data_IF_554640890979
#
_entry.id   IF_554640890979
#
_cell.length_a   1.000
_cell.length_b   1.000
_cell.length_c   1.000
_cell.angle_alpha   90.00
_cell.angle_beta   90.00
_cell.angle_gamma   90.00
#
_symmetry.space_group_name_H-M   'P 1'
#
loop_
_entity.id
_entity.type
_entity.pdbx_description
1 polymer ?
#
# COMPACT_ATOMS: atom_id res chain seq x y z
N UNK A 1 -31.93 -60.37 -30.05
CA UNK A 1 -32.08 -59.08 -30.22
C UNK A 1 -32.28 -58.85 -28.42
N UNK A 2 -31.28 -58.41 -28.44
CA UNK A 2 -31.55 -57.24 -26.96
C UNK A 2 -31.28 -55.81 -27.26
N UNK A 3 -32.60 -55.28 -25.86
CA UNK A 3 -32.73 -54.10 -26.25
C UNK A 3 -32.26 -53.48 -25.16
N UNK A 4 -30.98 -52.12 -25.46
CA UNK A 4 -30.36 -51.27 -24.64
C UNK A 4 -31.08 -50.36 -24.06
N UNK A 5 -30.99 -50.57 -22.36
CA UNK A 5 -31.49 -49.40 -21.83
C UNK A 5 -31.58 -47.83 -22.12
N UNK A 6 -32.44 -47.30 -21.92
CA UNK A 6 -32.06 -45.76 -22.14
C UNK A 6 -30.81 -44.74 -21.27
N UNK A 7 -30.42 -44.22 -21.94
CA UNK A 7 -29.52 -43.46 -20.65
C UNK A 7 -30.49 -42.04 -20.09
N UNK A 8 -30.41 -41.92 -19.07
CA UNK A 8 -31.06 -40.65 -18.25
C UNK A 8 -29.83 -40.01 -18.39
N UNK A 9 -30.84 -38.81 -19.36
CA UNK A 9 -29.77 -37.12 -18.63
C UNK A 9 -29.72 -37.22 -17.49
N UNK A 10 -28.56 -37.21 -16.66
CA UNK A 10 -28.37 -36.16 -15.59
C UNK A 10 -28.18 -35.36 -16.07
N UNK A 11 -29.43 -34.42 -15.46
CA UNK A 11 -29.78 -33.10 -15.66
C UNK A 11 -28.92 -32.52 -14.47
N UNK A 12 -27.50 -32.59 -14.42
CA UNK A 12 -26.10 -31.60 -13.56
C UNK A 12 -27.45 -29.78 -13.38
N UNK A 13 -27.74 -29.53 -12.39
CA UNK A 13 -28.78 -28.41 -12.13
C UNK A 13 -27.21 -27.95 -11.72
N UNK A 14 -26.72 -26.67 -12.71
CA UNK A 14 -25.62 -26.21 -12.51
C UNK A 14 -25.82 -24.89 -10.96
N UNK A 15 -24.44 -25.23 -10.20
CA UNK A 15 -24.90 -24.65 -9.35
C UNK A 15 -24.88 -23.09 -9.72
N UNK A 16 -25.67 -22.60 -9.11
CA UNK A 16 -26.06 -20.45 -9.84
C UNK A 16 -24.82 -20.24 -8.77
N UNK A 17 -23.90 -19.41 -9.65
CA UNK A 17 -23.04 -18.59 -8.48
C UNK A 17 -23.63 -17.69 -7.57
N UNK A 18 -23.98 -18.20 -6.37
CA UNK A 18 -24.73 -16.86 -5.33
C UNK A 18 -23.85 -15.73 -5.73
N UNK A 19 -23.72 -14.79 -6.69
CA UNK A 19 -23.45 -13.70 -6.39
C UNK A 19 -23.25 -12.96 -5.50
N UNK A 20 -22.76 -13.09 -4.65
CA UNK A 20 -22.75 -11.87 -3.38
C UNK A 20 -22.55 -10.57 -3.35
N UNK A 21 -23.01 -9.70 -3.12
CA UNK A 21 -23.53 -8.02 -4.08
C UNK A 21 -21.58 -7.89 -3.58
N UNK A 22 -20.53 -6.87 -4.42
CA UNK A 22 -19.51 -6.51 -4.35
C UNK A 22 -19.86 -5.60 -3.12
N UNK A 23 -19.03 -6.04 -2.05
CA UNK A 23 -18.29 -5.03 -1.39
C UNK A 23 -18.51 -3.17 -1.80
N UNK A 24 -17.98 -2.83 -2.24
CA UNK A 24 -17.52 -1.98 -3.08
C UNK A 24 -18.05 -2.02 -4.45
N UNK A 25 -18.27 -0.60 -5.57
CA UNK A 25 -18.19 0.00 -6.46
C UNK A 25 -17.58 1.02 -7.00
N UNK A 26 -16.53 0.73 -7.73
CA UNK A 26 -15.82 2.02 -8.52
C UNK A 26 -16.70 3.38 -8.98
N UNK A 27 -16.33 4.63 -8.65
CA UNK A 27 -17.10 5.94 -9.00
C UNK A 27 -16.04 6.52 -9.67
N UNK A 28 -15.16 6.50 -10.38
CA UNK A 28 -14.19 6.89 -10.78
C UNK A 28 -13.11 6.09 -11.77
N UNK A 29 -12.64 7.00 -12.87
CA UNK A 29 -11.11 7.00 -13.59
C UNK A 29 -10.41 6.30 -12.15
N UNK A 30 -9.02 5.98 -13.11
CA UNK A 30 -7.41 6.64 -12.01
C UNK A 30 -7.21 7.67 -12.22
N UNK A 31 -6.85 8.09 -10.63
CA UNK A 31 -6.41 9.54 -10.51
C UNK A 31 -4.76 9.48 -9.82
N UNK A 32 -4.62 10.29 -9.72
CA UNK A 32 -3.32 10.10 -9.26
C UNK A 32 -3.24 11.41 -7.73
N UNK A 33 -2.75 10.83 -6.49
CA UNK A 33 -2.47 11.65 -5.65
C UNK A 33 -0.70 11.55 -5.03
N UNK A 34 -0.77 12.63 -4.82
CA UNK A 34 0.89 12.68 -4.19
C UNK A 34 1.34 13.72 -3.25
N UNK A 35 2.32 13.30 -2.33
CA UNK A 35 2.61 14.11 -1.59
C UNK A 35 4.57 14.06 -1.36
N UNK A 36 5.14 15.39 -0.77
CA UNK A 36 6.31 14.78 -0.34
C UNK A 36 6.80 15.38 1.18
N UNK A 37 7.43 14.30 1.87
CA UNK A 37 7.41 14.50 3.07
C UNK A 37 9.54 15.20 3.16
N UNK A 38 9.68 15.77 4.41
CA UNK A 38 11.27 15.72 4.19
C UNK A 38 11.35 15.33 5.97
N UNK A 39 12.43 15.17 6.10
CA UNK A 39 12.70 15.01 7.16
C UNK A 39 13.11 16.21 8.53
N UNK A 40 12.13 16.28 9.52
CA UNK A 40 12.63 17.17 10.86
C UNK A 40 13.80 17.18 10.50
N UNK A 41 14.63 16.56 11.28
CA UNK A 41 16.28 15.96 11.49
C UNK A 41 16.61 14.64 10.96
N UNK A 42 18.16 14.90 10.55
CA UNK A 42 18.79 13.38 10.28
C UNK A 42 18.10 12.35 11.23
N UNK A 43 18.09 11.30 10.39
CA UNK A 43 17.51 10.27 11.17
C UNK A 43 16.34 10.21 12.73
N UNK A 44 15.72 10.95 11.73
CA UNK A 44 14.27 11.15 13.11
C UNK A 44 13.11 10.80 11.78
N UNK A 45 12.35 9.81 12.33
CA UNK A 45 10.98 10.20 11.61
C UNK A 45 10.07 10.82 11.03
N UNK A 46 9.96 11.26 10.59
CA UNK A 46 8.56 12.25 10.21
C UNK A 46 7.54 12.04 9.02
N UNK A 47 6.49 12.62 9.30
CA UNK A 47 5.09 11.95 8.64
C UNK A 47 4.60 12.95 7.95
N UNK A 48 3.78 13.11 7.00
CA UNK A 48 2.69 13.97 6.11
C UNK A 48 2.18 13.13 5.70
N UNK A 49 0.74 14.18 6.18
CA UNK A 49 -0.52 13.80 6.29
C UNK A 49 -1.03 14.11 4.89
N UNK A 50 -1.44 13.25 3.81
CA UNK A 50 -1.94 13.74 2.13
C UNK A 50 -3.59 13.64 2.61
N UNK A 51 -3.71 14.45 2.24
CA UNK A 51 -5.87 14.62 2.72
C UNK A 51 -6.72 14.37 1.44
N UNK A 52 -7.39 13.34 1.37
CA UNK A 52 -8.45 12.94 0.29
C UNK A 52 -9.74 13.70 0.32
N UNK A 53 -9.62 14.16 -1.17
CA UNK A 53 -11.40 14.79 -1.33
C UNK A 53 -12.12 13.81 -1.18
N UNK A 54 -12.54 12.92 -0.27
CA UNK A 54 -14.17 12.13 -0.33
C UNK A 54 -14.79 12.50 0.76
N UNK A 55 -16.14 11.93 0.57
CA UNK A 55 -17.28 12.30 0.61
C UNK A 55 -17.95 11.13 1.98
N UNK A 56 -17.55 11.17 2.99
CA UNK A 56 -17.86 10.05 4.46
C UNK A 56 -19.19 9.66 4.73
N UNK A 57 -20.30 11.09 4.50
CA UNK A 57 -21.47 10.90 4.52
C UNK A 57 -21.78 9.77 3.00
N UNK A 58 -21.73 9.70 2.16
CA UNK A 58 -22.01 9.18 0.81
C UNK A 58 -21.38 8.00 1.28
N UNK A 59 -20.44 7.31 2.53
CA UNK A 59 -19.94 5.90 2.51
C UNK A 59 -18.33 5.84 1.19
N UNK A 60 -18.40 7.06 0.79
CA UNK A 60 -17.07 7.38 -0.12
C UNK A 60 -15.65 6.36 0.16
N UNK A 61 -14.61 6.21 -0.74
CA UNK A 61 -13.51 5.61 0.40
C UNK A 61 -12.37 5.58 -1.44
N UNK A 62 -11.01 5.12 -1.24
CA UNK A 62 -10.53 5.13 -2.34
C UNK A 62 -9.95 3.56 -2.46
N UNK A 63 -9.55 3.10 -3.39
CA UNK A 63 -8.91 1.69 -3.66
C UNK A 63 -7.66 2.17 -3.96
N UNK A 64 -6.48 1.64 -3.71
CA UNK A 64 -5.20 1.99 -4.16
C UNK A 64 -4.77 0.92 -5.28
N UNK A 65 -4.25 1.34 -5.98
CA UNK A 65 -3.55 0.59 -7.24
C UNK A 65 -2.19 0.07 -7.44
N UNK A 66 -1.33 1.19 -7.42
CA UNK A 66 0.10 1.48 -7.32
C UNK A 66 0.41 2.28 -6.43
N UNK A 67 1.87 2.43 -6.24
CA UNK A 67 1.85 3.81 -4.96
C UNK A 67 3.98 3.55 -5.87
N UNK A 68 4.25 4.71 -6.00
CA UNK A 68 5.42 4.61 -6.66
C UNK A 68 6.48 5.81 -5.53
N UNK A 69 7.34 5.57 -5.23
CA UNK A 69 8.50 6.29 -4.38
C UNK A 69 9.41 6.71 -5.49
N UNK A 70 9.96 8.09 -5.17
CA UNK A 70 11.13 8.82 -5.29
C UNK A 70 11.37 9.69 -4.40
N UNK A 71 12.79 9.94 -4.48
CA UNK A 71 13.44 10.42 -2.91
C UNK A 71 14.79 10.50 -3.22
N UNK A 72 15.95 10.99 -1.78
CA UNK A 72 16.95 10.77 -1.80
C UNK A 72 17.31 9.56 -1.44
N UNK A 73 18.71 9.51 -1.95
CA UNK A 73 19.70 8.15 -2.09
C UNK A 73 20.43 8.65 -0.21
N UNK A 74 21.05 7.28 0.06
CA UNK A 74 21.04 6.95 1.23
C UNK A 74 22.70 7.24 1.27
N UNK A 75 23.25 8.05 2.31
CA UNK A 75 24.81 8.34 2.33
C UNK A 75 25.68 7.45 2.53
N UNK A 76 26.88 7.50 1.55
CA UNK A 76 27.90 6.12 1.67
C UNK A 76 28.52 6.58 3.04
N UNK A 77 28.50 6.06 4.12
CA UNK A 77 29.11 6.10 5.14
C UNK A 77 29.75 4.63 5.63
N UNK A 78 30.74 4.78 6.47
CA UNK A 78 31.08 3.47 6.99
C UNK A 78 29.70 2.56 8.07
N UNK A 79 29.80 1.48 7.13
CA UNK A 79 28.63 0.41 7.98
C UNK A 79 27.68 0.84 7.27
N UNK A 80 26.54 0.67 7.80
CA UNK A 80 24.83 -0.18 7.17
C UNK A 80 24.10 2.01 7.11
N UNK A 81 24.10 2.28 5.82
CA UNK A 81 22.94 3.51 5.98
C UNK A 81 21.60 3.00 4.96
N UNK A 82 20.79 3.78 6.02
CA UNK A 82 19.07 3.30 5.25
C UNK A 82 18.26 4.61 5.21
N UNK A 83 17.39 4.64 4.38
CA UNK A 83 16.67 5.45 3.85
C UNK A 83 15.02 4.70 4.23
N UNK A 84 14.33 4.64 4.85
CA UNK A 84 13.13 3.89 4.51
C UNK A 84 11.88 5.36 4.42
N UNK A 85 10.81 4.86 3.64
CA UNK A 85 9.40 5.42 2.47
C UNK A 85 8.45 4.37 3.45
N UNK A 86 7.13 4.99 3.70
CA UNK A 86 6.16 4.16 4.07
C UNK A 86 4.67 5.71 3.54
N UNK A 87 3.85 4.29 2.58
CA UNK A 87 1.98 5.42 2.82
C UNK A 87 1.57 3.89 3.65
N UNK A 88 0.58 4.89 4.28
CA UNK A 88 -0.17 4.03 5.66
C UNK A 88 -1.38 4.69 5.25
N UNK A 89 -2.72 3.84 5.80
CA UNK A 89 -3.78 4.78 5.99
C UNK A 89 -4.33 5.17 7.23
N UNK A 90 -3.52 4.63 8.09
CA UNK A 90 -3.49 5.76 9.40
C UNK A 90 -1.83 6.15 9.94
N UNK A 91 -2.15 7.37 10.43
CA UNK A 91 -1.23 7.78 11.72
C UNK A 91 0.01 6.78 12.01
N UNK A 92 1.03 6.77 12.00
CA UNK A 92 2.10 5.98 12.70
C UNK A 92 3.49 6.99 13.17
N UNK A 93 3.82 6.53 14.32
CA UNK A 93 5.02 6.98 14.69
C UNK A 93 6.39 6.51 14.73
N UNK A 94 6.50 5.92 13.68
CA UNK A 94 7.18 4.56 13.13
C UNK A 94 7.44 3.97 11.62
N UNK A 95 8.82 3.58 11.10
CA UNK A 95 8.62 2.79 10.11
C UNK A 95 8.21 1.37 10.64
N UNK A 96 6.67 1.28 9.93
CA UNK A 96 6.08 -0.58 9.95
C UNK A 96 6.35 -1.85 8.71
N UNK A 97 6.32 -3.06 9.64
CA UNK A 97 6.51 -4.11 8.99
C UNK A 97 5.39 -4.35 8.26
N UNK A 98 5.66 -5.40 7.17
CA UNK A 98 4.48 -5.99 6.88
C UNK A 98 3.53 -6.60 7.23
N UNK A 99 3.66 -6.50 8.09
CA UNK A 99 2.46 -7.49 9.12
C UNK A 99 1.62 -6.37 9.68
N UNK A 100 1.78 -5.13 9.49
CA UNK A 100 0.79 -3.85 9.82
C UNK A 100 -0.07 -3.80 8.72
N UNK A 101 -1.59 -4.44 9.19
CA UNK A 101 -2.89 -4.51 8.17
C UNK A 101 -3.31 -2.62 7.59
N UNK A 102 -2.33 -1.35 7.98
CA UNK A 102 -2.73 -0.52 7.54
C UNK A 102 -1.82 -0.47 6.28
N UNK A 103 -0.60 -0.82 6.42
CA UNK A 103 0.35 -0.31 5.23
C UNK A 103 0.13 -0.59 3.95
N UNK A 104 0.28 -0.08 3.36
CA UNK A 104 0.26 -0.16 1.88
C UNK A 104 1.20 0.34 0.95
N UNK A 105 2.02 0.43 1.82
CA UNK A 105 3.68 0.16 0.44
C UNK A 105 4.78 0.66 1.46
N UNK A 106 5.76 0.31 1.43
CA UNK A 106 7.20 0.22 1.74
C UNK A 106 7.89 0.13 0.87
N UNK A 107 9.18 1.29 0.51
CA UNK A 107 10.52 1.08 0.57
C UNK A 107 11.78 1.34 1.65
N UNK A 108 12.78 0.55 0.62
CA UNK A 108 13.59 0.49 1.65
C UNK A 108 15.10 0.56 0.67
N UNK A 109 15.69 1.77 1.12
CA UNK A 109 17.23 1.99 0.09
C UNK A 109 18.29 2.02 1.09
N UNK A 110 19.00 1.20 1.27
CA UNK A 110 20.67 1.24 1.85
C UNK A 110 21.57 0.63 1.09
N UNK A 111 22.99 1.41 1.32
CA UNK A 111 24.17 1.29 1.29
C UNK A 111 24.39 0.87 2.41
N UNK A 112 25.64 -0.45 2.23
CA UNK A 112 26.89 -0.50 3.29
C UNK A 112 27.91 -0.30 2.57
N UNK A 113 28.40 0.70 3.15
CA UNK A 113 29.69 1.28 3.31
C UNK A 113 31.16 0.38 3.47
N UNK A 114 31.90 -0.29 3.07
CA UNK A 114 33.02 -1.28 3.49
C UNK A 114 33.21 -0.92 4.93
N UNK A 115 33.66 -1.70 5.71
CA UNK A 115 34.94 -1.97 6.26
C UNK A 115 35.79 -2.97 5.96
N UNK A 116 37.32 -2.68 6.06
CA UNK A 116 38.80 -2.35 5.24
C UNK A 116 38.70 -3.63 3.87
N UNK A 117 37.54 -4.53 4.22
CA UNK A 117 37.39 -6.15 4.02
C UNK A 117 36.83 -6.42 3.07
N UNK A 118 35.73 -5.27 2.60
CA UNK A 118 34.91 -5.39 1.30
C UNK A 118 35.36 -4.15 0.66
N UNK A 119 35.21 -4.82 -0.73
CA UNK A 119 36.17 -3.68 -2.45
C UNK A 119 35.07 -2.99 -2.52
N UNK A 120 34.20 -2.60 -1.91
CA UNK A 120 33.05 -1.47 -2.83
C UNK A 120 31.93 -1.18 -1.62
N UNK A 121 31.31 -0.12 -1.75
CA UNK A 121 29.93 -0.05 -1.34
C UNK A 121 28.96 -1.15 -2.51
N UNK A 122 27.94 -1.83 -1.20
CA UNK A 122 26.78 -2.36 -1.97
C UNK A 122 25.43 -1.75 -1.77
N UNK A 123 25.13 -1.35 -3.23
CA UNK A 123 23.48 -0.75 -2.81
C UNK A 123 22.56 -1.79 -3.06
N UNK A 124 21.78 -2.40 -2.45
CA UNK A 124 20.19 -2.36 -2.20
C UNK A 124 19.42 -2.07 -2.60
N UNK A 125 18.31 -1.89 -3.06
CA UNK A 125 16.88 -1.50 -2.88
C UNK A 125 15.85 -2.39 -3.16
N UNK A 126 15.13 -2.83 -1.52
CA UNK A 126 14.21 -3.25 -1.47
C UNK A 126 13.02 -2.62 -1.16
N UNK A 127 12.19 -2.73 -2.29
CA UNK A 127 10.25 -2.63 -2.60
C UNK A 127 9.64 -3.57 -1.86
N UNK A 128 9.03 -3.13 -0.84
CA UNK A 128 8.18 -4.34 -0.59
C UNK A 128 6.46 -3.42 -0.81
N UNK A 129 5.47 -4.34 -2.34
CA UNK A 129 4.47 -3.98 -2.77
C UNK A 129 4.26 -2.36 -2.93
N UNK A 130 5.01 -2.09 -4.34
CA UNK A 130 4.18 -1.33 -5.10
C UNK A 130 3.41 -1.53 -5.87
N UNK A 131 3.50 -2.13 -6.43
CA UNK A 131 2.50 -2.79 -7.24
C UNK A 131 1.31 -4.06 -6.77
N UNK A 132 0.40 -4.06 -6.76
CA UNK A 132 -0.52 -5.58 -6.92
C UNK A 132 -0.03 -6.45 -7.38
N UNK A 133 0.37 -7.91 -7.12
CA UNK A 133 1.07 -9.45 -7.73
C UNK A 133 0.03 -9.95 -8.81
N UNK A 134 -1.07 -9.11 -8.88
CA UNK A 134 -1.85 -9.31 -10.10
C UNK A 134 -2.44 -8.11 -10.46
N UNK A 135 -3.18 -7.92 -11.95
CA UNK A 135 -3.65 -6.69 -12.38
C UNK A 135 -4.72 -6.17 -12.38
N UNK A 136 -5.71 -7.35 -11.34
CA UNK A 136 -6.65 -7.46 -11.03
C UNK A 136 -6.73 -7.02 -9.31
N UNK A 137 -5.90 -7.54 -8.79
CA UNK A 137 -5.67 -6.74 -7.15
C UNK A 137 -5.70 -5.28 -7.18
N UNK A 138 -6.02 -5.22 -5.54
CA UNK A 138 -5.22 -3.78 -5.28
C UNK A 138 -4.40 -3.94 -3.79
N UNK A 139 -3.36 -3.02 -3.78
CA UNK A 139 -2.45 -2.35 -2.57
C UNK A 139 -3.61 -2.34 -1.25
N UNK A 140 -4.75 -1.35 -1.36
CA UNK A 140 -5.91 -1.79 -0.62
C UNK A 140 -6.94 -0.54 -0.59
N UNK A 141 -7.83 -1.02 0.09
CA UNK A 141 -9.22 -0.39 0.27
C UNK A 141 -8.86 1.19 1.70
N UNK A 142 -8.67 2.20 1.46
CA UNK A 142 -9.11 3.13 2.71
C UNK A 142 -10.34 3.48 2.40
N UNK A 143 -10.95 3.77 3.64
CA UNK A 143 -12.52 4.43 3.95
C UNK A 143 -12.37 5.53 4.73
N UNK A 144 -10.77 6.15 5.21
CA UNK A 144 -10.68 7.40 5.83
C UNK A 144 -10.58 8.45 4.82
N UNK A 145 -10.90 9.83 5.30
CA UNK A 145 -10.17 10.97 3.48
C UNK A 145 -8.75 11.17 4.12
N UNK A 146 -8.02 10.71 4.78
CA UNK A 146 -6.55 11.00 4.80
C UNK A 146 -5.26 9.35 4.46
N UNK A 147 -4.48 9.53 4.14
CA UNK A 147 -3.27 8.98 3.62
C UNK A 147 -2.53 9.89 4.49
N UNK A 148 -0.95 8.63 5.12
CA UNK A 148 0.12 9.21 5.51
C UNK A 148 0.79 8.87 4.89
N UNK A 149 2.77 9.63 4.55
CA UNK A 149 3.44 8.95 4.10
C UNK A 149 4.72 9.69 5.08
N UNK A 150 5.49 8.39 5.64
CA UNK A 150 6.20 8.71 6.74
C UNK A 150 7.52 8.40 6.08
N UNK A 151 8.40 9.00 6.69
CA UNK A 151 10.00 8.82 6.36
C UNK A 151 10.66 8.86 7.52
N UNK A 152 11.87 7.60 7.35
CA UNK A 152 12.76 7.48 8.26
C UNK A 152 14.50 7.28 8.06
N UNK A 153 15.36 7.36 8.51
CA UNK A 153 16.56 6.99 8.00
C UNK A 153 17.40 6.86 8.91
N UNK A 154 18.59 6.23 8.80
CA UNK A 154 19.42 5.75 9.83
C UNK A 154 21.00 6.03 9.25
N UNK A 155 21.95 6.28 9.97
CA UNK A 155 23.61 6.74 9.85
C UNK A 155 23.01 7.63 8.73
N UNK A 156 22.63 8.96 8.55
CA UNK A 156 21.95 10.12 7.46
C UNK A 156 23.66 11.01 8.63
N UNK A 157 23.76 12.04 7.30
CA UNK A 157 24.28 13.41 7.75
C UNK A 157 23.49 14.17 7.67
N UNK A 158 22.73 14.26 6.76
CA UNK A 158 21.91 15.43 6.40
C UNK A 158 20.47 14.55 6.39
N UNK A 159 19.37 16.08 6.44
CA UNK A 159 17.66 15.53 6.14
C UNK A 159 17.51 14.76 5.18
N UNK A 160 16.46 13.95 4.96
CA UNK A 160 16.35 13.25 3.93
C UNK A 160 14.61 13.89 3.51
N UNK A 161 14.77 13.59 1.78
CA UNK A 161 12.99 13.59 1.40
C UNK A 161 12.66 12.50 0.75
N UNK A 162 11.77 11.97 0.56
CA UNK A 162 10.73 11.01 -0.25
C UNK A 162 9.91 12.02 -1.05
N UNK A 163 9.33 11.59 -2.10
CA UNK A 163 8.20 11.92 -2.62
C UNK A 163 7.07 10.47 -2.77
N UNK A 164 6.20 10.58 -2.96
CA UNK A 164 5.39 9.69 -3.38
C UNK A 164 4.14 10.09 -4.64
N UNK A 165 3.95 9.56 -5.21
CA UNK A 165 3.04 9.21 -6.46
C UNK A 165 1.91 7.39 -6.19
N UNK A 166 0.51 7.96 -5.74
CA UNK A 166 -0.58 7.06 -5.54
C UNK A 166 -1.26 6.94 -6.18
N UNK A 167 -1.48 5.80 -6.80
CA UNK A 167 -2.65 5.51 -8.05
C UNK A 167 -4.04 5.35 -7.76
N UNK A 168 -4.96 5.65 -7.40
CA UNK A 168 -6.18 5.28 -6.80
C UNK A 168 -7.63 5.76 -7.72
N UNK A 169 -8.77 5.13 -7.39
CA UNK A 169 -10.03 5.72 -8.05
C UNK A 169 -11.05 5.61 -6.56
N UNK A 170 -11.79 6.21 -7.37
CA UNK A 170 -12.89 6.50 -5.85
C UNK A 170 -14.20 5.18 -5.88
N UNK A 171 -14.40 4.47 -5.04
CA UNK A 171 -15.14 3.86 -4.92
C UNK A 171 -16.25 4.40 -3.75
N UNK A 172 -17.63 3.53 -4.01
CA UNK A 172 -18.86 3.72 -3.29
C UNK A 172 -18.61 2.24 -2.47
N UNK A 173 -19.17 2.23 -0.72
CA UNK A 173 -19.11 0.87 -0.26
C UNK A 173 -20.44 1.29 0.06
N UNK A 174 -21.13 -0.56 0.68
CA UNK A 174 -21.36 -0.78 1.30
C UNK A 174 -21.63 -0.41 2.84
N UNK A 175 -22.50 -0.05 2.75
CA UNK A 175 -22.30 0.39 4.93
C UNK A 175 -22.24 -0.62 5.51
N UNK A 176 -22.13 -1.48 5.43
CA UNK A 176 -21.67 -2.53 6.36
C UNK A 176 -20.37 -2.64 6.25
N UNK A 177 -19.54 -2.67 5.23
CA UNK A 177 -18.21 -2.53 4.30
C UNK A 177 -17.11 -1.55 4.73
N UNK A 178 -18.03 -0.17 4.85
CA UNK A 178 -17.44 1.24 5.31
C UNK A 178 -17.49 0.75 6.58
N UNK A 179 -18.63 0.55 7.74
CA UNK A 179 -17.99 0.54 9.01
C UNK A 179 -17.19 -0.62 9.53
N UNK A 180 -17.09 -1.58 9.11
CA UNK A 180 -16.10 -2.31 9.33
C UNK A 180 -14.91 -1.85 8.59
N UNK A 181 -14.08 -1.04 7.33
CA UNK A 181 -12.92 -0.99 7.19
C UNK A 181 -12.80 0.40 8.01
N UNK A 182 -13.47 1.41 8.31
CA UNK A 182 -13.37 2.35 9.35
C UNK A 182 -13.24 2.09 10.92
N UNK A 183 -13.96 1.16 11.69
CA UNK A 183 -13.68 0.11 12.70
C UNK A 183 -12.33 -0.42 12.84
N UNK A 184 -11.37 -0.79 11.66
CA UNK A 184 -10.06 -1.43 11.54
C UNK A 184 -8.94 -0.13 11.64
N UNK A 185 -9.43 0.77 10.66
CA UNK A 185 -8.47 1.68 10.59
C UNK A 185 -8.31 2.61 11.88
N UNK A 186 -9.51 2.29 12.83
CA UNK A 186 -9.85 3.62 14.34
C UNK A 186 -8.74 2.38 15.24
N UNK A 187 -9.23 1.05 15.24
CA UNK A 187 -8.50 0.18 16.25
C UNK A 187 -7.01 -0.36 16.09
N UNK A 188 -6.10 0.78 15.25
CA UNK A 188 -4.66 0.06 15.45
C UNK A 188 -3.78 1.31 15.45
#
# INVERSE_FOLDING_TARGET
MGRKPPIEKIIIRGCVPSTMPAAYKITSDPFFVGGRVVQSAADTFTQLEISLPLDSLNQEGIIVHAVYFSGDEPELVPGKSLISAQVTSTSKTAIVGANDANLLSLQQKYIVGGAAEFSGPHVVDVIASNEPYQPADNLGLVATDNLFLGIDSLSQVGVKAANVRIVCSRIKLTASAYAALVTNELNQ
#
